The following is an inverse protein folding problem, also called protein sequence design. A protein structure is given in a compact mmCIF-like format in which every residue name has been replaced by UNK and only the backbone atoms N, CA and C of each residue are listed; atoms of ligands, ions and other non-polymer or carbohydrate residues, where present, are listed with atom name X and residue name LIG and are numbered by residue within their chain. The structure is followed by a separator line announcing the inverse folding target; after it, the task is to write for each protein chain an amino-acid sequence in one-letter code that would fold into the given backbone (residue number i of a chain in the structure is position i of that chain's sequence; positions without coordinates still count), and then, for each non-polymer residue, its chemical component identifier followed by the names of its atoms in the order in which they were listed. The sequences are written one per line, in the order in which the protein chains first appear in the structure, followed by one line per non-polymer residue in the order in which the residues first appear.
data_IF_013548004613
#
_entry.id   IF_013548004613
#
_cell.length_a   1.000
_cell.length_b   1.000
_cell.length_c   1.000
_cell.angle_alpha   90.00
_cell.angle_beta   90.00
_cell.angle_gamma   90.00
#
_symmetry.space_group_name_H-M   'P 1'
#
loop_
_entity.id
_entity.type
_entity.pdbx_description
1 polymer ?
#
# COMPACT_ATOMS: atom_id res chain seq x y z
N UNK A 1 35.39 7.51 10.17
CA UNK A 1 36.60 8.70 10.65
C UNK A 1 36.63 10.22 10.26
N UNK A 2 37.09 10.78 11.23
CA UNK A 2 37.31 12.12 11.57
C UNK A 2 37.54 12.59 10.36
N UNK A 3 36.42 13.49 9.68
CA UNK A 3 36.89 14.34 8.42
C UNK A 3 36.96 15.90 8.47
N UNK A 4 35.27 16.34 9.35
CA UNK A 4 35.11 17.73 9.74
C UNK A 4 36.09 18.09 11.10
N UNK A 5 36.24 17.77 11.72
CA UNK A 5 37.21 18.26 12.94
C UNK A 5 38.72 18.35 12.54
N UNK A 6 39.21 17.29 12.10
CA UNK A 6 40.70 16.72 11.66
C UNK A 6 40.90 18.13 11.12
N UNK A 7 40.65 18.55 9.94
CA UNK A 7 41.16 19.69 8.74
C UNK A 7 41.36 20.32 8.93
N UNK A 8 40.06 21.19 9.92
CA UNK A 8 39.95 22.64 10.52
C UNK A 8 41.27 22.68 11.51
N UNK A 9 41.15 21.59 11.91
CA UNK A 9 41.95 21.51 13.21
C UNK A 9 43.36 21.86 13.22
N UNK A 10 44.04 20.80 12.28
CA UNK A 10 45.52 20.92 11.54
C UNK A 10 46.45 22.51 11.11
N UNK A 11 44.69 23.22 10.26
CA UNK A 11 45.41 24.42 10.01
C UNK A 11 45.15 25.63 11.29
N UNK A 12 44.32 25.57 11.77
CA UNK A 12 44.69 26.30 13.26
C UNK A 12 45.56 25.94 14.19
N UNK A 13 45.95 24.88 14.49
CA UNK A 13 47.51 24.73 15.03
C UNK A 13 48.90 25.00 14.37
N UNK A 14 48.68 25.53 13.75
CA UNK A 14 49.85 26.35 12.73
C UNK A 14 50.01 27.55 13.38
N UNK A 15 48.96 28.28 13.94
CA UNK A 15 48.83 29.57 14.22
C UNK A 15 48.75 29.56 16.09
N UNK A 16 49.61 28.97 16.65
CA UNK A 16 49.42 28.62 17.85
C UNK A 16 51.11 29.00 18.05
N UNK A 17 51.10 29.97 18.95
CA UNK A 17 52.62 30.91 19.21
C UNK A 17 53.05 30.69 20.54
N UNK A 18 52.29 30.21 21.70
CA UNK A 18 52.41 30.30 22.96
C UNK A 18 51.26 29.38 23.33
N UNK A 19 51.46 28.52 24.66
CA UNK A 19 51.48 28.17 25.88
C UNK A 19 49.98 28.74 26.35
N UNK A 20 49.58 29.70 26.22
CA UNK A 20 48.60 30.62 26.51
C UNK A 20 47.32 30.38 25.35
N UNK A 21 48.25 30.47 24.16
CA UNK A 21 47.32 30.14 22.81
C UNK A 21 46.74 29.05 22.94
N UNK A 22 47.60 27.84 23.44
CA UNK A 22 47.33 26.16 23.15
C UNK A 22 45.91 26.00 24.04
N UNK A 23 46.42 26.36 25.82
CA UNK A 23 45.09 26.12 26.52
C UNK A 23 43.70 26.83 25.98
N UNK A 24 43.66 28.29 25.53
CA UNK A 24 42.54 28.58 25.17
C UNK A 24 41.91 28.30 23.63
N UNK A 25 42.51 27.12 23.02
CA UNK A 25 41.94 26.42 22.13
C UNK A 25 41.43 25.46 22.59
N UNK A 26 42.35 25.35 23.43
CA UNK A 26 41.75 23.95 24.06
C UNK A 26 40.50 24.39 24.96
N UNK A 27 39.97 25.05 25.74
CA UNK A 27 38.98 25.51 26.11
C UNK A 27 37.86 25.34 25.45
N UNK A 28 37.86 26.66 23.97
CA UNK A 28 37.25 26.39 22.87
C UNK A 28 36.88 25.20 22.65
N UNK A 29 37.59 23.97 22.04
CA UNK A 29 37.23 23.27 21.61
C UNK A 29 36.68 21.95 22.81
N UNK A 30 36.48 22.41 24.28
CA UNK A 30 36.25 21.65 25.51
C UNK A 30 34.44 22.46 25.80
N UNK A 31 34.58 23.41 25.33
CA UNK A 31 33.40 24.44 25.49
C UNK A 31 32.23 23.83 24.22
N UNK A 32 32.82 24.14 23.46
CA UNK A 32 32.38 23.15 21.96
C UNK A 32 31.37 21.85 22.11
N UNK A 33 32.63 20.79 22.44
CA UNK A 33 32.24 19.44 23.09
C UNK A 33 30.96 19.78 23.62
N UNK A 34 31.00 20.38 24.89
CA UNK A 34 30.22 20.85 26.02
C UNK A 34 28.97 21.11 25.64
N UNK A 35 28.73 22.05 24.58
CA UNK A 35 27.36 22.48 23.94
C UNK A 35 26.68 21.43 23.56
N UNK A 36 27.59 20.45 22.54
CA UNK A 36 26.70 18.91 21.78
C UNK A 36 26.33 18.22 22.72
N UNK A 37 27.00 18.01 24.28
CA UNK A 37 26.29 17.06 25.10
C UNK A 37 25.10 17.54 25.84
N UNK A 38 25.29 19.21 26.09
CA UNK A 38 24.12 19.77 26.66
C UNK A 38 22.82 20.02 25.84
N UNK A 39 22.48 18.71 25.22
CA UNK A 39 21.54 19.15 23.51
C UNK A 39 19.96 18.31 24.28
N UNK A 40 19.14 19.05 23.90
CA UNK A 40 18.00 18.26 24.34
C UNK A 40 17.54 16.86 23.43
N UNK A 41 17.49 15.73 24.49
CA UNK A 41 17.54 14.40 23.36
C UNK A 41 15.96 14.39 22.79
N UNK A 42 14.89 14.81 22.96
CA UNK A 42 13.66 15.07 22.30
C UNK A 42 13.32 16.23 21.44
N UNK A 43 13.62 16.82 20.43
CA UNK A 43 13.31 17.88 19.57
C UNK A 43 12.64 17.56 18.63
N UNK A 44 11.81 19.18 18.11
CA UNK A 44 11.35 18.71 17.08
C UNK A 44 11.76 18.21 15.57
N UNK A 45 13.04 18.13 15.16
CA UNK A 45 13.38 17.45 14.23
C UNK A 45 13.70 16.12 14.83
N UNK A 46 14.19 15.66 16.02
CA UNK A 46 14.76 14.19 16.05
C UNK A 46 13.73 13.06 16.76
N UNK A 47 12.23 13.79 16.79
CA UNK A 47 10.98 13.40 16.51
C UNK A 47 10.67 12.64 15.82
N UNK A 48 10.52 13.81 14.62
CA UNK A 48 10.08 13.61 13.36
C UNK A 48 11.15 12.62 12.62
N UNK A 49 12.57 12.70 12.47
CA UNK A 49 13.42 11.83 11.52
C UNK A 49 14.20 11.08 12.08
N UNK A 50 14.30 10.18 11.61
CA UNK A 50 15.15 8.93 12.53
C UNK A 50 16.31 8.91 12.30
N UNK A 51 16.89 10.01 10.46
CA UNK A 51 18.29 10.42 10.43
C UNK A 51 19.02 10.93 11.69
N UNK A 52 18.14 12.07 12.38
CA UNK A 52 18.81 13.59 13.09
C UNK A 52 18.77 12.70 14.89
N UNK A 53 17.77 12.14 14.51
CA UNK A 53 18.01 11.42 16.26
C UNK A 53 19.19 10.37 15.91
N UNK A 54 19.47 9.31 15.12
CA UNK A 54 20.97 8.77 15.16
C UNK A 54 21.83 9.62 14.65
N UNK A 55 22.08 10.43 13.86
CA UNK A 55 23.03 11.89 13.92
C UNK A 55 23.10 12.91 15.15
N UNK A 56 22.22 12.75 16.48
CA UNK A 56 22.37 13.18 18.05
C UNK A 56 23.18 12.62 18.35
N UNK A 57 22.48 11.22 18.40
CA UNK A 57 23.65 10.12 19.36
C UNK A 57 24.20 9.95 19.27
N UNK A 58 25.02 9.56 17.81
CA UNK A 58 26.65 9.44 17.15
C UNK A 58 27.26 10.72 17.99
N UNK A 59 27.16 11.73 17.91
CA UNK A 59 27.68 13.01 17.52
C UNK A 59 28.08 13.54 19.45
N UNK A 60 26.57 12.79 20.50
CA UNK A 60 27.06 12.81 21.46
C UNK A 60 28.09 11.76 22.18
N UNK A 61 28.10 10.89 21.61
CA UNK A 61 28.94 9.63 21.93
C UNK A 61 30.35 9.92 21.37
N UNK A 62 30.38 10.44 20.05
CA UNK A 62 31.91 10.81 19.67
C UNK A 62 32.43 11.97 20.64
N UNK A 63 31.70 13.21 21.08
CA UNK A 63 32.16 14.34 21.79
C UNK A 63 32.23 13.42 23.52
N UNK A 64 31.59 12.41 23.83
CA UNK A 64 32.16 12.49 25.22
C UNK A 64 33.70 11.26 24.86
N UNK A 65 33.86 10.52 23.65
CA UNK A 65 34.94 9.89 23.76
C UNK A 65 36.44 10.80 23.35
N UNK A 66 35.89 12.26 22.66
CA UNK A 66 37.22 12.85 22.20
C UNK A 66 36.86 13.56 23.82
N UNK A 67 36.12 13.94 24.80
CA UNK A 67 36.63 14.51 26.08
C UNK A 67 37.12 13.43 27.11
N UNK A 68 36.87 12.51 27.12
CA UNK A 68 37.79 11.47 27.58
C UNK A 68 38.93 11.45 26.95
N UNK A 69 39.42 11.10 25.89
CA UNK A 69 40.99 11.44 25.23
C UNK A 69 41.44 12.55 25.61
N UNK A 70 40.83 13.94 25.86
CA UNK A 70 41.42 14.81 26.09
C UNK A 70 41.66 15.30 27.71
N UNK A 71 40.95 14.68 28.97
CA UNK A 71 40.86 14.29 29.88
C UNK A 71 42.19 13.73 30.32
N UNK A 72 42.68 12.74 29.81
CA UNK A 72 43.20 11.86 29.89
C UNK A 72 44.89 12.17 29.20
N UNK A 73 44.92 12.86 27.94
CA UNK A 73 45.68 13.34 27.60
C UNK A 73 46.78 14.77 28.37
N UNK A 74 45.55 15.49 28.96
CA UNK A 74 45.96 16.60 29.43
C UNK A 74 46.08 17.10 30.57
N UNK A 75 45.67 15.87 31.73
CA UNK A 75 45.29 16.01 32.83
C UNK A 75 46.27 16.68 33.45
N UNK A 76 47.85 16.94 33.22
CA UNK A 76 48.93 17.07 34.37
C UNK A 76 48.52 19.09 34.21
N UNK A 77 48.00 19.38 32.77
CA UNK A 77 47.97 20.89 32.19
C UNK A 77 46.90 21.69 32.51
N UNK A 78 46.19 21.00 32.96
CA UNK A 78 44.71 21.44 33.16
C UNK A 78 44.70 21.94 34.73
N UNK A 79 44.39 23.48 35.31
CA UNK A 79 44.78 23.60 36.88
C UNK A 79 43.23 22.72 37.53
N UNK A 80 42.11 23.04 36.78
CA UNK A 80 41.30 21.62 37.24
C UNK A 80 40.77 20.71 36.00
N UNK A 81 40.78 19.26 36.27
CA UNK A 81 40.04 18.27 35.84
C UNK A 81 38.79 18.82 34.87
N UNK A 82 38.91 18.13 33.58
CA UNK A 82 37.33 18.38 33.09
C UNK A 82 36.02 17.23 33.70
N UNK A 83 35.32 17.51 34.54
CA UNK A 83 34.54 17.01 35.45
C UNK A 83 33.11 16.07 34.07
N UNK A 84 34.13 14.95 33.64
CA UNK A 84 33.22 14.02 32.67
C UNK A 84 32.27 13.40 33.52
N UNK A 85 32.96 12.97 34.74
CA UNK A 85 31.35 12.45 35.70
C UNK A 85 29.87 12.88 35.74
N UNK A 86 30.12 14.25 36.26
CA UNK A 86 28.95 15.30 36.01
C UNK A 86 27.77 14.92 34.88
N UNK A 87 28.67 14.54 33.25
CA UNK A 87 28.12 14.70 32.06
C UNK A 87 27.11 13.52 32.06
N UNK A 88 28.06 12.23 32.30
CA UNK A 88 27.83 10.97 32.08
C UNK A 88 26.80 10.48 33.29
N UNK A 89 26.67 11.62 34.27
CA UNK A 89 25.27 11.57 35.57
C UNK A 89 24.52 12.33 34.61
N UNK A 90 24.45 13.40 34.12
CA UNK A 90 23.41 14.08 33.56
C UNK A 90 22.98 13.46 32.20
N UNK A 91 23.78 12.90 31.38
CA UNK A 91 22.98 12.16 30.19
C UNK A 91 22.55 10.55 30.87
N UNK A 92 22.72 10.03 32.01
CA UNK A 92 21.72 8.79 32.51
C UNK A 92 20.49 9.52 33.54
N UNK A 93 20.73 10.98 34.00
CA UNK A 93 19.21 11.31 33.87
C UNK A 93 18.20 11.48 33.32
N UNK A 94 19.02 11.78 32.51
CA UNK A 94 17.88 11.79 31.36
C UNK A 94 17.48 10.95 31.07
N UNK A 95 18.35 9.65 30.22
CA UNK A 95 17.97 8.35 29.92
C UNK A 95 16.88 7.70 30.86
N UNK A 96 17.04 7.82 32.27
CA UNK A 96 16.23 7.47 33.72
C UNK A 96 14.74 8.15 33.43
N UNK A 97 14.71 9.38 33.18
CA UNK A 97 13.64 9.86 32.73
C UNK A 97 12.87 9.35 32.25
N UNK A 98 13.42 9.04 30.37
CA UNK A 98 12.93 8.70 29.58
C UNK A 98 12.46 7.36 29.87
N UNK A 99 13.12 6.38 30.58
CA UNK A 99 12.90 5.28 30.74
C UNK A 99 11.75 4.92 31.53
N UNK A 100 11.74 5.93 33.09
CA UNK A 100 10.20 5.68 33.46
C UNK A 100 9.04 6.55 33.27
N UNK A 101 9.18 7.64 31.89
CA UNK A 101 8.25 7.86 31.11
C UNK A 101 7.49 6.55 29.84
N UNK A 102 8.53 6.07 29.16
CA UNK A 102 8.37 5.15 28.44
C UNK A 102 7.31 3.89 29.27
N UNK A 103 8.01 3.39 30.32
CA UNK A 103 7.50 1.99 31.29
C UNK A 103 5.88 2.82 31.95
N UNK A 104 5.97 4.03 32.23
CA UNK A 104 4.81 4.80 32.55
C UNK A 104 3.59 4.59 31.51
N UNK A 105 3.60 4.80 30.33
CA UNK A 105 3.01 4.57 28.78
C UNK A 105 2.62 3.09 28.76
N UNK A 106 3.56 2.26 28.70
CA UNK A 106 3.51 1.13 28.52
C UNK A 106 2.70 0.42 29.45
N UNK A 107 2.62 0.76 30.57
CA UNK A 107 1.63 0.30 31.74
C UNK A 107 0.26 0.59 31.95
N UNK A 108 0.13 1.50 31.05
CA UNK A 108 -1.42 1.60 31.23
C UNK A 108 -2.51 0.58 31.06
N UNK A 109 -3.53 0.44 30.73
CA UNK A 109 -4.52 -0.16 30.61
C UNK A 109 -5.03 -0.11 29.12
N UNK A 110 -5.23 1.14 29.16
CA UNK A 110 -5.63 1.67 27.71
C UNK A 110 -4.57 2.40 26.77
N UNK A 111 -4.19 3.11 25.72
CA UNK A 111 -3.42 4.05 24.88
C UNK A 111 -4.67 5.07 24.26
N UNK A 112 -4.14 6.17 24.75
CA UNK A 112 -4.62 7.29 23.90
C UNK A 112 -4.25 7.59 22.96
N UNK A 113 -4.01 8.58 22.02
CA UNK A 113 -3.26 8.50 20.70
C UNK A 113 -2.47 9.37 21.41
N UNK A 114 -2.62 10.38 22.43
CA UNK A 114 -1.56 11.04 23.13
C UNK A 114 -0.74 10.54 23.55
N UNK A 115 -1.15 9.27 24.51
CA UNK A 115 -0.05 8.17 24.78
C UNK A 115 0.60 7.30 24.04
N UNK A 116 0.30 6.79 23.03
CA UNK A 116 0.84 5.99 21.56
C UNK A 116 1.86 7.43 20.95
N UNK A 117 1.57 8.01 20.70
CA UNK A 117 2.57 9.21 20.30
C UNK A 117 3.62 9.44 21.34
N UNK A 118 3.36 9.51 22.56
CA UNK A 118 4.37 9.71 23.87
C UNK A 118 5.57 8.42 24.06
N UNK A 119 4.61 7.28 23.98
CA UNK A 119 5.09 6.02 23.88
C UNK A 119 6.13 5.90 23.13
N UNK A 120 5.73 6.21 21.64
CA UNK A 120 6.21 6.13 20.34
C UNK A 120 7.77 7.33 20.11
N UNK A 121 7.19 7.85 20.66
CA UNK A 121 8.71 9.05 20.95
C UNK A 121 9.52 8.61 21.89
N UNK A 122 9.53 7.96 23.20
CA UNK A 122 10.79 7.38 24.08
C UNK A 122 11.23 6.09 23.83
N UNK A 123 10.30 5.37 23.05
CA UNK A 123 10.98 4.09 22.67
C UNK A 123 11.66 4.17 21.36
N UNK A 124 11.49 4.99 20.47
CA UNK A 124 12.57 5.36 19.39
C UNK A 124 13.50 6.00 20.05
N UNK A 125 13.54 7.08 20.81
CA UNK A 125 14.89 8.02 21.25
C UNK A 125 15.73 6.59 22.50
N UNK A 126 15.35 5.79 23.12
CA UNK A 126 15.62 4.63 23.61
C UNK A 126 16.60 3.87 22.59
N UNK A 127 16.16 3.34 21.83
CA UNK A 127 16.47 2.52 20.53
C UNK A 127 17.53 2.95 19.41
N UNK A 128 17.36 4.27 19.61
CA UNK A 128 18.58 4.68 19.09
C UNK A 128 19.68 4.80 19.58
N UNK A 129 19.39 5.95 21.26
CA UNK A 129 20.10 5.66 22.06
C UNK A 129 21.18 4.61 22.21
N UNK A 130 20.35 3.13 22.35
CA UNK A 130 20.96 2.03 22.45
C UNK A 130 21.76 1.67 21.54
N UNK A 131 21.35 1.39 20.32
CA UNK A 131 22.33 1.47 19.13
C UNK A 131 23.64 2.48 18.58
N UNK A 132 23.48 3.62 19.18
CA UNK A 132 24.68 4.59 18.88
C UNK A 132 25.48 4.97 20.10
N UNK A 133 24.95 4.48 21.51
CA UNK A 133 25.64 4.89 23.10
C UNK A 133 26.26 3.91 23.65
N UNK A 134 27.44 3.73 23.91
CA UNK A 134 27.62 2.98 24.99
C UNK A 134 28.61 3.37 25.68
N UNK A 135 27.56 3.64 27.10
CA UNK A 135 27.96 4.19 28.00
C UNK A 135 27.80 3.21 29.41
N UNK A 136 28.94 2.46 30.30
CA UNK A 136 28.52 2.18 31.43
C UNK A 136 27.69 2.16 32.10
N UNK A 137 26.64 1.35 32.44
CA UNK A 137 26.00 1.21 33.80
C UNK A 137 24.32 1.89 32.68
N UNK A 138 24.52 2.09 31.85
CA UNK A 138 23.27 2.91 31.22
C UNK A 138 22.43 1.75 30.41
N UNK A 139 21.82 0.53 30.96
CA UNK A 139 21.09 -0.45 29.88
C UNK A 139 20.00 -0.04 29.81
N UNK A 140 19.61 -0.05 28.40
CA UNK A 140 18.26 0.69 27.23
C UNK A 140 17.19 -0.59 27.40
N UNK A 141 17.95 -1.84 27.03
CA UNK A 141 17.52 -3.03 26.56
C UNK A 141 16.10 -3.77 27.22
N UNK A 142 16.89 -3.97 28.51
CA UNK A 142 15.63 -4.54 29.28
C UNK A 142 14.28 -3.65 29.08
N UNK A 143 14.25 -2.41 29.38
CA UNK A 143 13.37 -1.55 29.52
C UNK A 143 12.80 -1.33 28.12
N UNK A 144 13.13 -1.35 26.97
CA UNK A 144 12.61 -1.41 25.73
C UNK A 144 11.75 -3.01 25.30
N UNK A 145 12.45 -4.06 25.94
CA UNK A 145 11.99 -5.14 25.55
C UNK A 145 10.77 -5.25 26.27
N UNK A 146 10.50 -4.95 27.82
CA UNK A 146 9.38 -5.01 29.03
C UNK A 146 8.46 -4.11 28.61
N UNK A 147 8.55 -3.01 27.74
CA UNK A 147 7.76 -2.04 27.27
C UNK A 147 6.79 -2.34 25.95
N UNK A 148 7.92 -3.38 25.50
CA UNK A 148 7.39 -3.89 23.87
C UNK A 148 6.46 -5.41 24.41
N UNK A 149 6.85 -6.15 25.58
CA UNK A 149 6.14 -7.05 25.58
C UNK A 149 4.93 -6.77 26.30
N UNK A 150 4.97 -5.60 27.04
CA UNK A 150 3.36 -5.16 28.01
C UNK A 150 2.42 -4.41 26.74
N UNK A 151 3.26 -4.15 25.62
CA UNK A 151 2.29 -3.35 24.63
C UNK A 151 1.49 -4.74 23.65
N UNK A 152 2.61 -5.71 23.69
CA UNK A 152 1.95 -7.21 23.08
C UNK A 152 1.13 -8.03 23.88
N UNK A 153 1.26 -7.70 25.00
CA UNK A 153 0.69 -8.47 25.80
C UNK A 153 -1.02 -7.84 25.73
N UNK A 154 -1.34 -6.86 25.43
CA UNK A 154 -2.62 -5.77 25.17
C UNK A 154 -3.35 -6.24 23.87
N UNK A 155 -2.54 -6.33 23.09
CA UNK A 155 -2.88 -7.31 21.65
C UNK A 155 -3.15 -8.19 21.90
N UNK A 156 -3.00 -9.33 22.72
CA UNK A 156 -3.00 -10.46 23.04
C UNK A 156 -4.51 -10.87 23.73
N UNK A 157 -4.40 -9.67 24.40
CA UNK A 157 -4.94 -9.65 25.90
C UNK A 157 -7.28 -9.57 24.70
N UNK A 158 -6.85 -8.62 23.50
CA UNK A 158 -7.82 -7.66 22.99
C UNK A 158 -8.13 -9.33 21.40
N UNK A 159 -7.25 -10.14 21.46
CA UNK A 159 -7.34 -11.09 20.69
C UNK A 159 -8.03 -12.31 21.28
N UNK A 160 -7.75 -12.51 22.74
CA UNK A 160 -8.83 -13.41 23.56
C UNK A 160 -9.84 -13.11 23.66
N UNK A 161 -10.35 -11.92 23.49
CA UNK A 161 -11.63 -11.40 23.66
C UNK A 161 -12.17 -11.31 22.76
N UNK A 162 -11.59 -11.74 21.20
CA UNK A 162 -12.07 -11.46 20.56
C UNK A 162 -12.66 -13.18 20.51
N UNK A 163 -11.49 -14.07 20.72
CA UNK A 163 -11.99 -15.49 20.81
C UNK A 163 -13.38 -15.84 22.13
N UNK A 164 -13.28 -15.38 23.30
CA UNK A 164 -14.29 -15.45 23.93
C UNK A 164 -15.83 -14.75 23.61
N UNK A 165 -15.68 -14.08 22.72
CA UNK A 165 -16.78 -13.52 22.24
C UNK A 165 -17.11 -13.35 20.78
N UNK A 166 -16.77 -14.98 20.32
CA UNK A 166 -16.97 -14.79 18.89
C UNK A 166 -18.58 -14.82 18.43
N UNK A 167 -19.05 -15.29 19.07
CA UNK A 167 -20.57 -15.04 18.57
C UNK A 167 -21.25 -13.44 18.40
N UNK A 168 -20.20 -12.87 19.24
CA UNK A 168 -20.72 -11.29 19.08
C UNK A 168 -19.86 -10.32 18.26
N UNK A 169 -20.70 -10.02 17.31
CA UNK A 169 -20.08 -9.25 15.81
C UNK A 169 -19.37 -8.03 16.60
N UNK A 170 -20.40 -7.46 17.58
CA UNK A 170 -20.52 -5.95 17.92
C UNK A 170 -19.22 -6.09 18.85
N UNK A 171 -18.73 -7.51 19.50
CA UNK A 171 -17.93 -7.38 20.47
C UNK A 171 -16.36 -7.55 19.88
N UNK A 172 -16.34 -8.59 18.94
CA UNK A 172 -15.42 -8.68 18.05
C UNK A 172 -15.14 -7.70 17.11
N UNK A 173 -16.21 -7.01 16.48
CA UNK A 173 -15.45 -5.10 15.42
C UNK A 173 -14.74 -4.24 16.35
N UNK A 174 -15.08 -4.63 18.00
CA UNK A 174 -14.63 -3.11 18.47
C UNK A 174 -13.44 -3.75 19.36
N UNK A 175 -13.12 -4.71 19.38
CA UNK A 175 -11.62 -5.57 19.78
C UNK A 175 -10.44 -5.29 18.07
N UNK A 176 -10.87 -5.75 17.13
CA UNK A 176 -10.23 -5.48 15.96
C UNK A 176 -9.90 -4.47 16.25
N UNK A 177 -10.52 -3.10 15.91
CA UNK A 177 -11.17 -1.73 15.91
C UNK A 177 -9.43 -1.33 16.77
N UNK A 178 -9.81 -1.64 18.20
CA UNK A 178 -8.73 -1.69 19.32
C UNK A 178 -7.38 -1.72 19.11
N UNK A 179 -7.30 -3.59 18.49
CA UNK A 179 -5.99 -4.11 17.87
C UNK A 179 -5.41 -3.03 16.99
N UNK A 180 -5.76 -2.18 15.72
CA UNK A 180 -5.61 -1.73 14.82
C UNK A 180 -5.15 -0.31 15.44
N UNK A 181 -5.87 -0.30 15.87
CA UNK A 181 -5.65 1.39 16.68
C UNK A 181 -4.07 1.62 17.22
N UNK A 182 -3.47 0.00 17.94
CA UNK A 182 -1.83 -0.14 18.26
C UNK A 182 -1.05 -0.26 16.69
N UNK A 183 -1.70 -0.74 16.05
CA UNK A 183 -0.74 -0.86 14.34
C UNK A 183 -0.74 0.03 13.77
N UNK A 184 -1.55 1.03 13.69
CA UNK A 184 -1.55 2.70 13.59
C UNK A 184 -0.98 3.54 14.14
N UNK A 185 -0.98 3.64 15.58
CA UNK A 185 -0.06 4.75 16.45
C UNK A 185 1.05 4.39 16.49
N UNK A 186 1.24 2.71 16.83
CA UNK A 186 2.85 1.71 17.14
C UNK A 186 3.51 1.46 15.72
N UNK A 187 3.32 2.22 15.03
CA UNK A 187 4.22 1.61 13.46
C UNK A 187 5.37 0.86 13.51
N UNK A 188 6.17 1.07 14.63
CA UNK A 188 7.33 0.08 15.05
C UNK A 188 6.90 -1.62 15.13
N UNK A 189 5.41 -1.70 15.40
CA UNK A 189 5.22 -3.17 16.22
C UNK A 189 4.20 -3.35 14.71
N UNK A 190 3.75 -2.71 13.58
CA UNK A 190 2.75 -2.48 12.68
C UNK A 190 2.64 -3.99 12.16
N UNK A 191 3.87 -4.28 11.36
CA UNK A 191 3.79 -5.72 11.20
C UNK A 191 3.10 -6.77 12.02
N UNK A 192 3.61 -6.74 13.12
CA UNK A 192 3.81 -8.03 13.77
C UNK A 192 2.06 -8.05 14.37
N UNK A 193 1.45 -6.92 14.46
CA UNK A 193 0.00 -6.18 15.03
C UNK A 193 -0.74 -6.71 14.19
N UNK A 194 -0.39 -6.61 12.71
CA UNK A 194 -0.79 -6.76 11.14
C UNK A 194 -1.07 -8.45 11.41
N UNK A 195 -0.07 -9.22 11.62
CA UNK A 195 -0.17 -10.65 11.44
C UNK A 195 -1.58 -10.81 12.82
N UNK A 196 -1.16 -10.44 14.02
CA UNK A 196 -2.07 -11.02 14.97
C UNK A 196 -3.78 -10.46 14.20
N UNK A 197 -4.21 -9.52 13.53
CA UNK A 197 -5.50 -9.03 13.07
C UNK A 197 -5.99 -10.22 11.95
N UNK A 198 -4.77 -10.89 11.38
CA UNK A 198 -5.04 -11.93 10.09
C UNK A 198 -5.23 -13.05 10.61
N UNK A 199 -4.38 -13.14 11.83
CA UNK A 199 -4.63 -14.51 12.90
C UNK A 199 -6.24 -14.70 12.86
N UNK A 200 -6.89 -13.89 13.38
CA UNK A 200 -7.80 -13.74 14.46
C UNK A 200 -9.26 -13.72 13.04
N UNK A 201 -9.01 -12.91 12.18
CA UNK A 201 -10.24 -13.06 11.35
C UNK A 201 -9.77 -14.11 10.58
N UNK A 202 -8.83 -15.10 10.58
CA UNK A 202 -9.29 -16.52 9.79
C UNK A 202 -9.15 -16.92 11.11
N UNK A 203 -9.15 -16.79 12.27
CA UNK A 203 -9.60 -17.88 13.33
C UNK A 203 -11.24 -17.58 13.27
N UNK A 204 -11.73 -16.54 12.93
CA UNK A 204 -13.14 -15.91 13.40
C UNK A 204 -13.37 -16.58 12.08
N UNK A 205 -13.46 -16.75 10.70
CA UNK A 205 -13.82 -17.19 9.48
C UNK A 205 -13.90 -18.77 9.81
N UNK A 206 -12.53 -19.35 10.27
CA UNK A 206 -12.96 -20.88 10.67
C UNK A 206 -14.02 -21.22 11.44
N UNK A 207 -14.59 -20.34 12.41
CA UNK A 207 -15.34 -21.17 13.41
C UNK A 207 -16.94 -20.84 13.22
N UNK A 208 -16.82 -19.38 12.74
CA UNK A 208 -18.34 -18.42 12.12
C UNK A 208 -18.73 -18.62 11.04
N UNK A 209 -18.09 -19.35 10.07
CA UNK A 209 -18.27 -19.16 8.67
C UNK A 209 -18.11 -18.35 7.77
N UNK A 210 -18.37 -18.09 6.69
CA UNK A 210 -18.35 -16.81 5.72
C UNK A 210 -19.31 -16.11 5.74
N UNK A 211 -20.85 -16.52 6.07
CA UNK A 211 -22.25 -15.26 6.45
C UNK A 211 -21.04 -13.95 7.33
N UNK A 212 -20.53 -14.87 8.51
CA UNK A 212 -20.15 -13.72 9.75
C UNK A 212 -19.21 -12.74 9.32
N UNK A 213 -18.50 -13.08 8.60
CA UNK A 213 -16.97 -12.16 7.77
C UNK A 213 -18.42 -10.72 7.52
N UNK A 214 -19.31 -11.17 6.73
CA UNK A 214 -20.21 -10.43 6.14
C UNK A 214 -21.04 -9.18 6.84
N UNK A 215 -21.31 -9.79 7.98
CA UNK A 215 -21.97 -9.55 9.14
C UNK A 215 -20.72 -8.47 9.82
N UNK A 216 -19.53 -8.94 10.64
CA UNK A 216 -18.56 -7.69 10.77
C UNK A 216 -18.06 -7.13 10.25
N UNK A 217 -18.01 -7.19 8.40
CA UNK A 217 -17.42 -6.17 7.53
C UNK A 217 -18.70 -4.96 7.92
N UNK A 218 -20.08 -5.51 7.72
CA UNK A 218 -21.31 -3.81 8.38
C UNK A 218 -20.85 -3.31 9.53
N UNK A 219 -20.19 -3.97 10.72
CA UNK A 219 -19.67 -3.53 11.97
C UNK A 219 -18.95 -2.63 11.59
N UNK A 220 -17.85 -3.33 10.95
CA UNK A 220 -16.40 -2.50 11.01
C UNK A 220 -16.53 -1.23 9.93
N UNK A 221 -17.51 -1.23 8.80
CA UNK A 221 -17.58 0.19 8.58
C UNK A 221 -18.37 1.10 8.79
N UNK A 222 -19.01 1.03 10.05
CA UNK A 222 -19.65 1.98 10.93
C UNK A 222 -18.53 3.49 10.75
N UNK A 223 -17.19 3.03 10.86
CA UNK A 223 -15.45 3.72 11.42
C UNK A 223 -14.63 4.02 10.48
N UNK A 224 -14.39 4.93 10.46
CA UNK A 224 -12.56 4.65 9.26
C UNK A 224 -11.61 3.68 9.22
N UNK A 225 -11.56 3.38 11.22
CA UNK A 225 -10.61 2.27 11.41
C UNK A 225 -11.28 1.33 10.78
N UNK A 226 -12.30 0.70 11.14
CA UNK A 226 -12.71 -0.17 10.16
C UNK A 226 -12.62 -0.47 8.81
N UNK A 227 -12.84 0.87 8.34
CA UNK A 227 -13.03 0.64 6.80
C UNK A 227 -11.62 0.56 6.03
N UNK A 228 -10.62 1.27 6.91
CA UNK A 228 -9.27 0.57 6.97
C UNK A 228 -8.60 -0.79 7.08
N UNK A 229 -9.68 -1.73 8.12
CA UNK A 229 -9.58 -2.92 8.53
C UNK A 229 -9.76 -4.01 7.23
N UNK A 230 -10.90 -3.35 6.46
CA UNK A 230 -11.24 -4.17 5.32
C UNK A 230 -10.55 -3.68 3.97
N UNK A 231 -10.02 -3.00 3.64
CA UNK A 231 -9.23 -2.65 2.64
C UNK A 231 -7.57 -3.53 2.81
N UNK A 232 -7.69 -3.79 4.14
CA UNK A 232 -5.90 -3.56 4.37
C UNK A 232 -5.37 -5.28 4.41
N UNK A 233 -7.16 -5.81 5.09
CA UNK A 233 -6.51 -7.35 5.40
C UNK A 233 -7.42 -8.49 4.39
N UNK A 234 -6.33 -9.41 3.73
CA UNK A 234 -6.97 -10.24 3.26
C UNK A 234 -8.37 -11.15 3.45
N UNK A 235 -8.40 -11.31 4.49
CA UNK A 235 -9.93 -12.09 5.18
C UNK A 235 -10.92 -11.23 4.40
N UNK A 236 -10.83 -10.13 4.26
CA UNK A 236 -11.96 -9.00 4.02
C UNK A 236 -12.10 -8.32 2.90
N UNK A 237 -10.75 -8.65 2.33
CA UNK A 237 -10.81 -8.20 0.66
C UNK A 237 -11.86 -8.82 -0.60
N UNK A 238 -12.72 -9.85 -0.05
CA UNK A 238 -13.79 -10.37 -0.90
C UNK A 238 -15.00 -9.15 -0.57
N UNK A 239 -15.11 -8.23 0.67
CA UNK A 239 -16.25 -7.97 1.23
C UNK A 239 -16.12 -6.93 0.38
N UNK A 240 -14.47 -6.12 0.84
CA UNK A 240 -14.28 -4.87 -0.16
C UNK A 240 -14.91 -4.80 -1.12
N UNK A 241 -14.40 -5.58 -1.91
CA UNK A 241 -15.05 -6.04 -3.36
C UNK A 241 -16.28 -6.02 -3.52
N UNK A 242 -17.32 -6.67 -2.64
CA UNK A 242 -18.35 -6.44 -3.18
C UNK A 242 -19.13 -5.22 -2.95
N UNK A 243 -18.72 -4.70 -1.80
CA UNK A 243 -18.97 -2.93 -2.03
C UNK A 243 -18.52 -2.11 -3.22
N UNK A 244 -16.69 -1.98 -3.37
CA UNK A 244 -16.96 -1.06 -4.32
C UNK A 244 -17.95 -1.29 -5.64
N UNK A 245 -18.48 -2.63 -5.83
CA UNK A 245 -19.43 -2.82 -6.73
C UNK A 245 -20.81 -2.28 -6.60
N UNK A 246 -21.00 -2.59 -5.64
CA UNK A 246 -22.44 -1.95 -5.09
C UNK A 246 -22.25 -0.29 -5.27
N UNK A 247 -21.47 0.10 -4.88
CA UNK A 247 -21.15 1.58 -4.96
C UNK A 247 -20.82 1.83 -6.64
N UNK A 248 -20.58 0.93 -7.34
CA UNK A 248 -20.37 1.19 -8.94
C UNK A 248 -21.79 0.66 -9.99
N UNK A 249 -22.94 0.36 -9.00
CA UNK A 249 -24.11 -0.23 -9.84
C UNK A 249 -24.59 0.48 -10.72
N UNK A 250 -24.73 1.93 -10.96
CA UNK A 250 -24.65 2.85 -12.17
C UNK A 250 -23.96 2.95 -12.89
N UNK A 251 -22.52 2.62 -13.28
CA UNK A 251 -22.12 2.23 -13.91
C UNK A 251 -21.40 0.95 -14.97
N UNK A 252 -22.70 -0.35 -13.89
CA UNK A 252 -23.31 -1.58 -14.21
C UNK A 252 -24.58 -1.52 -15.45
N UNK A 253 -24.87 0.05 -15.51
CA UNK A 253 -26.00 0.15 -16.56
C UNK A 253 -25.74 0.69 -17.71
N UNK A 254 -26.12 -0.09 -18.93
CA UNK A 254 -25.38 0.31 -20.10
C UNK A 254 -26.26 2.17 -20.56
N UNK A 255 -27.86 2.01 -20.30
CA UNK A 255 -27.76 2.96 -20.89
C UNK A 255 -27.47 4.50 -19.88
N UNK A 256 -26.93 4.32 -19.03
CA UNK A 256 -26.81 5.09 -17.97
C UNK A 256 -25.41 5.51 -18.98
N UNK A 257 -24.28 4.27 -18.72
CA UNK A 257 -22.68 4.95 -19.85
C UNK A 257 -22.79 5.22 -20.89
N UNK A 258 -24.03 5.18 -22.00
CA UNK A 258 -23.75 5.86 -22.95
C UNK A 258 -24.67 7.44 -23.05
N UNK A 259 -25.70 7.26 -21.99
CA UNK A 259 -26.11 8.99 -21.97
C UNK A 259 -25.39 10.09 -21.88
N UNK A 260 -23.93 9.62 -20.73
CA UNK A 260 -23.19 10.36 -20.28
C UNK A 260 -21.78 10.07 -20.80
N UNK A 261 -22.01 9.33 -21.98
CA UNK A 261 -20.56 9.43 -22.68
C UNK A 261 -20.44 10.69 -23.98
N UNK A 262 -19.64 11.09 -23.54
CA UNK A 262 -18.90 12.50 -24.18
C UNK A 262 -17.71 12.75 -25.36
N UNK A 263 -17.59 13.20 -25.90
CA UNK A 263 -16.28 13.14 -27.23
C UNK A 263 -16.92 13.11 -28.44
N UNK A 264 -16.17 12.79 -29.57
CA UNK A 264 -15.99 12.92 -30.55
C UNK A 264 -16.67 11.65 -31.86
N UNK A 265 -17.13 11.94 -32.62
CA UNK A 265 -17.83 10.73 -33.35
C UNK A 265 -17.95 9.57 -32.58
N UNK A 266 -19.10 9.80 -32.18
CA UNK A 266 -20.13 8.79 -31.51
C UNK A 266 -21.32 7.92 -31.73
N UNK A 267 -20.75 7.21 -32.34
CA UNK A 267 -22.21 6.28 -32.71
C UNK A 267 -22.49 5.44 -31.78
N UNK A 268 -23.72 5.61 -30.95
CA UNK A 268 -24.17 5.09 -29.53
C UNK A 268 -24.51 3.60 -29.72
N UNK A 269 -25.57 3.80 -30.98
CA UNK A 269 -26.23 2.50 -31.42
C UNK A 269 -24.95 1.60 -31.92
N UNK A 270 -23.84 1.51 -32.37
CA UNK A 270 -22.93 0.68 -32.56
C UNK A 270 -21.96 -0.15 -30.93
N UNK A 271 -22.27 1.10 -30.36
CA UNK A 271 -21.59 0.75 -28.70
C UNK A 271 -22.54 -0.37 -28.10
N UNK A 272 -23.53 0.04 -28.44
CA UNK A 272 -24.76 -0.63 -27.36
C UNK A 272 -24.94 -2.12 -28.19
N UNK A 273 -25.01 -2.30 -29.27
CA UNK A 273 -24.99 -3.71 -30.42
C UNK A 273 -23.45 -4.61 -29.83
N UNK A 274 -22.40 -3.80 -29.60
CA UNK A 274 -21.10 -4.65 -29.58
C UNK A 274 -21.09 -4.76 -28.26
N UNK A 275 -21.74 -3.75 -27.42
CA UNK A 275 -21.86 -4.62 -25.73
C UNK A 275 -22.65 -5.71 -25.74
N UNK A 276 -23.77 -5.48 -25.76
CA UNK A 276 -24.99 -6.82 -26.22
C UNK A 276 -24.54 -7.89 -26.65
N UNK A 277 -23.35 -7.97 -27.48
CA UNK A 277 -22.59 -8.94 -28.18
C UNK A 277 -21.54 -9.82 -26.82
N UNK A 278 -21.15 -8.78 -26.69
CA UNK A 278 -19.91 -9.31 -25.56
C UNK A 278 -20.69 -9.67 -24.12
N UNK A 279 -21.67 -8.87 -23.68
CA UNK A 279 -22.32 -9.48 -22.62
C UNK A 279 -23.14 -10.71 -22.58
N UNK A 280 -23.70 -10.95 -24.36
CA UNK A 280 -24.44 -12.14 -23.94
C UNK A 280 -23.20 -12.98 -23.93
N UNK A 281 -22.12 -13.44 -24.86
CA UNK A 281 -21.05 -13.85 -24.27
C UNK A 281 -20.20 -14.14 -23.71
N UNK A 282 -20.57 -13.25 -22.68
CA UNK A 282 -19.81 -13.22 -21.36
C UNK A 282 -20.43 -14.16 -20.45
N UNK A 283 -21.62 -13.86 -20.31
CA UNK A 283 -22.69 -13.89 -19.49
C UNK A 283 -22.73 -15.61 -19.35
N UNK A 284 -22.98 -16.00 -20.88
CA UNK A 284 -22.87 -17.75 -21.56
C UNK A 284 -21.56 -18.49 -21.16
N UNK A 285 -20.58 -17.48 -20.76
CA UNK A 285 -19.06 -18.64 -20.46
C UNK A 285 -18.94 -18.98 -19.44
N UNK A 286 -19.42 -17.60 -18.22
CA UNK A 286 -19.89 -17.84 -17.04
C UNK A 286 -20.66 -18.27 -16.57
N UNK A 287 -21.70 -18.67 -17.04
CA UNK A 287 -22.79 -19.52 -16.78
C UNK A 287 -22.33 -20.86 -16.83
N UNK A 288 -21.86 -21.36 -17.96
CA UNK A 288 -21.30 -22.26 -18.48
C UNK A 288 -20.47 -22.63 -17.28
N UNK A 289 -19.12 -22.61 -16.84
CA UNK A 289 -18.12 -22.91 -15.63
C UNK A 289 -18.47 -22.55 -14.37
N UNK A 290 -19.43 -21.53 -14.24
CA UNK A 290 -19.61 -21.90 -12.94
C UNK A 290 -21.03 -23.02 -12.31
N UNK A 291 -21.87 -23.34 -13.51
CA UNK A 291 -22.41 -24.69 -13.65
C UNK A 291 -21.81 -26.18 -13.63
N UNK A 292 -20.50 -26.02 -14.48
CA UNK A 292 -19.66 -27.28 -13.99
C UNK A 292 -18.58 -27.20 -12.36
N UNK A 293 -18.24 -26.13 -12.06
CA UNK A 293 -18.16 -26.00 -10.80
C UNK A 293 -19.04 -26.11 -9.54
N UNK A 294 -20.17 -26.11 -9.71
CA UNK A 294 -21.02 -26.76 -8.76
C UNK A 294 -21.36 -28.25 -8.66
N UNK A 295 -20.53 -28.76 -10.21
CA UNK A 295 -20.77 -30.63 -10.26
C UNK A 295 -19.83 -31.50 -9.57
N UNK A 296 -18.94 -31.03 -9.58
CA UNK A 296 -17.49 -31.11 -9.44
C UNK A 296 -16.75 -30.72 -8.19
N UNK A 297 -16.55 -31.55 -7.16
CA UNK A 297 -16.03 -31.47 -5.91
C UNK A 297 -15.11 -30.64 -5.71
N UNK A 298 -15.24 -29.64 -5.58
CA UNK A 298 -14.05 -28.03 -5.27
C UNK A 298 -12.62 -27.89 -6.14
N UNK A 299 -12.69 -28.31 -7.27
CA UNK A 299 -11.92 -28.38 -8.16
C UNK A 299 -11.93 -27.25 -9.06
N UNK A 300 -11.13 -26.10 -8.74
CA UNK A 300 -11.37 -25.08 -9.89
C UNK A 300 -11.22 -25.36 -10.95
N UNK A 301 -11.95 -24.73 -11.95
CA UNK A 301 -12.04 -24.86 -13.12
C UNK A 301 -10.91 -24.68 -14.17
N UNK A 302 -10.33 -25.38 -14.59
CA UNK A 302 -9.28 -25.52 -16.24
C UNK A 302 -9.66 -24.85 -17.15
N UNK A 303 -9.20 -23.68 -16.88
CA UNK A 303 -9.19 -23.01 -17.85
C UNK A 303 -8.38 -22.66 -19.56
N UNK A 304 -7.89 -24.33 -19.55
CA UNK A 304 -7.25 -24.28 -20.83
C UNK A 304 -8.22 -24.16 -22.28
N UNK A 305 -9.73 -24.78 -21.65
CA UNK A 305 -10.44 -24.79 -22.67
C UNK A 305 -10.72 -23.25 -23.58
N UNK A 306 -10.97 -22.23 -22.30
CA UNK A 306 -10.93 -21.33 -22.52
C UNK A 306 -9.94 -20.09 -23.18
N UNK A 307 -8.74 -20.10 -23.05
CA UNK A 307 -7.40 -20.12 -23.73
C UNK A 307 -7.27 -20.32 -24.74
N UNK A 308 -7.88 -21.69 -25.16
CA UNK A 308 -7.79 -22.24 -26.29
C UNK A 308 -8.54 -21.85 -27.27
N UNK A 309 -9.76 -21.54 -26.98
CA UNK A 309 -10.78 -20.83 -27.58
C UNK A 309 -10.74 -19.50 -27.63
N UNK A 310 -9.93 -18.59 -26.98
CA UNK A 310 -9.33 -17.21 -27.36
C UNK A 310 -8.27 -16.82 -28.15
N UNK A 311 -7.45 -17.56 -28.03
CA UNK A 311 -6.30 -18.20 -29.02
C UNK A 311 -6.80 -18.49 -30.54
N UNK A 312 -7.66 -19.21 -30.67
CA UNK A 312 -8.47 -19.01 -31.67
C UNK A 312 -9.32 -18.46 -32.44
N UNK A 313 -10.23 -17.60 -31.40
CA UNK A 313 -10.56 -16.05 -31.97
C UNK A 313 -9.51 -15.13 -32.30
N UNK A 314 -8.72 -14.79 -31.49
CA UNK A 314 -7.51 -14.39 -31.93
C UNK A 314 -6.36 -14.60 -33.29
N UNK A 315 -6.77 -15.88 -33.47
CA UNK A 315 -5.68 -16.44 -34.81
C UNK A 315 -6.84 -16.04 -36.05
N UNK A 316 -8.17 -16.11 -36.25
CA UNK A 316 -8.82 -15.37 -36.77
C UNK A 316 -8.70 -13.78 -37.89
N UNK A 317 -8.11 -13.41 -37.28
CA UNK A 317 -7.28 -12.03 -37.45
C UNK A 317 -6.23 -12.31 -38.72
N UNK A 318 -7.00 -11.86 -39.95
CA UNK A 318 -6.19 -11.82 -41.11
C UNK A 318 -4.65 -11.16 -40.67
N UNK A 319 -3.19 -11.81 -40.62
CA UNK A 319 -2.17 -10.90 -41.09
C UNK A 319 -2.08 -10.87 -42.94
N UNK A 320 -1.35 -9.57 -42.71
CA UNK A 320 -0.91 -9.54 -44.24
C UNK A 320 0.38 -9.15 -44.35
N UNK A 321 1.38 -9.56 -45.11
CA UNK A 321 2.84 -9.31 -44.40
C UNK A 321 3.21 -8.56 -43.01
N UNK A 322 3.42 -9.88 -42.15
CA UNK A 322 3.92 -9.30 -40.51
C UNK A 322 3.11 -7.78 -40.29
N UNK A 323 2.09 -7.47 -40.68
CA UNK A 323 0.87 -6.65 -40.21
C UNK A 323 -0.36 -6.74 -40.43
N UNK A 324 -1.16 -6.57 -38.51
CA UNK A 324 -2.46 -6.93 -39.03
C UNK A 324 -3.19 -5.76 -39.32
N UNK A 325 -4.28 -6.37 -40.31
CA UNK A 325 -5.23 -5.45 -40.63
C UNK A 325 -6.14 -4.79 -39.66
N UNK A 326 -6.20 -3.89 -39.43
CA UNK A 326 -7.36 -3.27 -38.56
C UNK A 326 -8.19 -2.85 -39.48
N UNK A 327 -9.44 -3.72 -39.91
CA UNK A 327 -10.44 -3.59 -40.76
C UNK A 327 -11.85 -3.59 -40.01
N UNK A 328 -13.59 -3.81 -40.88
CA UNK A 328 -14.56 -4.14 -40.11
C UNK A 328 -14.80 -5.88 -39.95
N UNK A 329 -13.98 -6.81 -40.29
CA UNK A 329 -14.27 -8.23 -39.59
C UNK A 329 -13.64 -8.32 -38.39
N UNK A 330 -12.17 -7.77 -38.42
CA UNK A 330 -11.65 -7.61 -37.12
C UNK A 330 -12.51 -7.06 -35.83
N UNK A 331 -12.78 -5.78 -36.49
CA UNK A 331 -13.86 -5.18 -35.59
C UNK A 331 -14.78 -5.57 -35.12
N UNK A 332 -15.70 -6.49 -36.05
CA UNK A 332 -16.40 -7.38 -35.81
C UNK A 332 -16.35 -8.92 -34.62
N UNK A 333 -15.48 -9.12 -34.48
CA UNK A 333 -15.02 -10.20 -33.58
C UNK A 333 -14.50 -9.48 -32.20
N UNK A 334 -14.15 -8.38 -31.68
CA UNK A 334 -13.73 -8.24 -30.67
C UNK A 334 -14.26 -8.38 -29.39
N UNK A 335 -15.98 -8.11 -29.79
CA UNK A 335 -16.55 -8.38 -28.41
C UNK A 335 -16.91 -9.69 -27.67
N UNK A 336 -16.45 -10.33 -28.97
CA UNK A 336 -16.11 -11.92 -28.66
C UNK A 336 -14.78 -12.02 -27.64
N UNK A 337 -13.60 -11.35 -28.76
CA UNK A 337 -12.65 -12.04 -28.14
C UNK A 337 -12.74 -11.16 -26.28
N UNK A 338 -13.08 -9.98 -26.47
CA UNK A 338 -12.89 -9.57 -24.95
C UNK A 338 -14.41 -9.58 -23.69
N UNK A 339 -15.18 -10.78 -24.37
CA UNK A 339 -16.16 -11.59 -23.63
C UNK A 339 -15.31 -12.27 -22.89
N UNK A 340 -13.77 -13.61 -23.61
CA UNK A 340 -13.05 -14.49 -23.71
C UNK A 340 -11.98 -13.96 -22.44
N UNK A 341 -11.60 -12.65 -22.41
CA UNK A 341 -10.25 -12.66 -22.03
C UNK A 341 -10.82 -12.08 -20.99
N UNK A 342 -12.47 -11.46 -20.47
CA UNK A 342 -12.47 -11.13 -19.29
C UNK A 342 -13.46 -12.42 -18.23
N UNK A 343 -13.76 -13.28 -18.78
CA UNK A 343 -14.46 -14.47 -18.78
C UNK A 343 -13.45 -15.35 -17.71
N UNK A 344 -11.89 -15.10 -18.15
CA UNK A 344 -10.68 -15.85 -18.21
C UNK A 344 -10.09 -14.79 -16.89
N UNK A 345 -10.33 -13.51 -17.18
CA UNK A 345 -10.11 -12.94 -16.11
C UNK A 345 -11.26 -13.29 -14.71
N UNK A 346 -11.95 -13.24 -14.74
CA UNK A 346 -12.82 -13.23 -13.57
C UNK A 346 -13.01 -14.65 -13.15
N UNK A 347 -12.66 -15.59 -13.87
CA UNK A 347 -12.89 -17.06 -12.99
C UNK A 347 -11.05 -17.22 -12.18
N UNK A 348 -10.03 -16.75 -13.25
CA UNK A 348 -9.06 -16.74 -12.14
C UNK A 348 -9.18 -16.35 -11.22
N UNK A 349 -10.03 -15.43 -10.49
CA UNK A 349 -10.74 -14.65 -9.35
C UNK A 349 -11.85 -14.81 -8.80
N UNK A 350 -11.88 -16.43 -8.94
CA UNK A 350 -13.17 -16.94 -7.95
C UNK A 350 -12.84 -17.38 -6.62
N UNK A 351 -11.72 -16.73 -5.99
CA UNK A 351 -11.47 -17.20 -4.52
C UNK A 351 -12.54 -16.93 -3.46
N UNK A 352 -12.96 -15.23 -3.99
CA UNK A 352 -13.76 -15.03 -2.61
C UNK A 352 -15.68 -15.34 -3.17
N UNK A 353 -16.13 -15.53 -4.52
CA UNK A 353 -17.14 -16.30 -5.13
C UNK A 353 -17.17 -17.92 -4.41
N UNK A 354 -16.16 -18.67 -4.05
CA UNK A 354 -16.19 -20.32 -3.75
C UNK A 354 -16.23 -19.96 -2.26
N UNK A 355 -16.08 -19.08 -1.99
CA UNK A 355 -15.54 -18.82 -0.20
C UNK A 355 -17.19 -18.40 0.16
N UNK A 356 -18.06 -17.76 -0.78
CA UNK A 356 -19.45 -17.69 -0.39
C UNK A 356 -20.69 -18.80 -0.69
N UNK A 357 -19.75 -19.76 -1.65
CA UNK A 357 -20.85 -20.61 -2.26
C UNK A 357 -21.85 -20.99 -1.33
N UNK A 358 -23.40 -21.52 -1.98
CA UNK A 358 -24.54 -21.49 -1.01
C UNK A 358 -25.73 -20.54 -0.34
N UNK A 359 -24.87 -19.18 -0.49
CA UNK A 359 -25.07 -17.72 -0.39
C UNK A 359 -26.12 -16.93 -1.81
N UNK A 360 -27.36 -16.50 -1.78
CA UNK A 360 -27.79 -16.02 -3.18
C UNK A 360 -27.21 -14.75 -3.54
N UNK A 361 -26.31 -13.85 -2.89
CA UNK A 361 -25.76 -13.03 -3.26
C UNK A 361 -24.22 -13.45 -3.25
N UNK A 362 -23.97 -14.93 -3.53
CA UNK A 362 -22.44 -15.26 -4.35
C UNK A 362 -21.88 -14.52 -5.29
N UNK A 363 -22.49 -14.42 -6.10
CA UNK A 363 -22.15 -13.90 -7.46
C UNK A 363 -21.58 -12.00 -7.29
N UNK A 364 -22.13 -11.64 -6.29
CA UNK A 364 -21.75 -10.19 -5.80
C UNK A 364 -20.34 -10.40 -5.96
N UNK A 365 -19.53 -11.16 -5.04
CA UNK A 365 -18.12 -11.44 -4.95
C UNK A 365 -16.99 -11.80 -5.65
N UNK A 366 -17.69 -12.10 -7.65
CA UNK A 366 -17.16 -12.12 -8.44
C UNK A 366 -16.43 -10.69 -9.13
N UNK A 367 -15.31 -10.65 -9.30
CA UNK A 367 -14.22 -9.57 -9.99
C UNK A 367 -14.40 -9.95 -11.85
N UNK A 368 -15.75 -8.82 -11.81
CA UNK A 368 -16.76 -8.53 -13.17
C UNK A 368 -16.17 -7.16 -13.48
N UNK A 369 -15.92 -7.26 -14.90
CA UNK A 369 -15.84 -5.69 -15.76
C UNK A 369 -16.95 -4.90 -15.45
N UNK A 370 -17.10 -3.54 -15.17
CA UNK A 370 -18.53 -2.78 -15.24
C UNK A 370 -18.50 -1.99 -17.22
N UNK A 371 -19.51 -1.64 -17.33
CA UNK A 371 -19.94 -1.26 -18.80
C UNK A 371 -19.06 -0.17 -19.21
N UNK A 372 -18.82 0.58 -18.46
CA UNK A 372 -17.87 2.07 -18.61
C UNK A 372 -16.38 1.59 -18.90
N UNK A 373 -15.67 0.25 -18.47
CA UNK A 373 -14.75 -0.17 -18.59
C UNK A 373 -15.16 -1.15 -20.20
N UNK A 374 -15.63 -1.33 -20.55
CA UNK A 374 -15.83 -2.53 -21.68
C UNK A 374 -15.97 -1.58 -22.88
N UNK A 375 -16.88 -0.44 -22.66
CA UNK A 375 -17.17 0.44 -23.57
C UNK A 375 -15.66 1.58 -23.65
N UNK A 376 -15.08 1.70 -22.93
CA UNK A 376 -14.05 2.24 -22.75
C UNK A 376 -12.57 1.39 -23.67
N UNK A 377 -12.39 -0.08 -23.26
CA UNK A 377 -11.54 -0.99 -24.45
C UNK A 377 -12.83 -0.77 -25.89
N UNK A 378 -13.80 -0.92 -26.13
CA UNK A 378 -13.82 -0.68 -27.36
C UNK A 378 -13.50 0.78 -28.26
N UNK A 379 -13.71 1.76 -27.54
CA UNK A 379 -13.08 3.29 -28.36
C UNK A 379 -12.12 3.07 -28.57
N UNK A 380 -10.76 2.33 -27.50
CA UNK A 380 -9.56 2.33 -27.73
C UNK A 380 -9.41 1.83 -28.58
N UNK A 381 -10.27 0.52 -28.93
CA UNK A 381 -9.89 -0.26 -30.49
C UNK A 381 -10.64 0.10 -31.40
N UNK A 382 -11.13 1.34 -31.34
CA UNK A 382 -10.64 2.12 -32.69
C UNK A 382 -13.17 1.29 -32.99
N UNK A 383 -13.71 1.25 -32.15
CA UNK A 383 -15.18 0.83 -31.90
C UNK A 383 -16.17 1.77 -32.57
N UNK A 384 -16.70 2.17 -33.04
CA UNK A 384 -17.70 3.22 -33.09
C UNK A 384 -17.21 4.56 -33.76
N UNK A 385 -16.25 4.65 -34.39
CA UNK A 385 -15.91 6.02 -34.70
C UNK A 385 -16.38 6.47 -36.32
N UNK A 386 -17.12 7.56 -36.48
CA UNK A 386 -17.68 7.83 -37.81
C UNK A 386 -16.19 8.61 -38.87
N UNK A 387 -16.10 8.65 -39.95
CA UNK A 387 -15.70 9.26 -41.30
C UNK A 387 -16.60 9.63 -41.86
N UNK A 388 -16.56 10.95 -42.22
CA UNK A 388 -17.04 11.35 -43.49
C UNK A 388 -16.64 10.80 -44.67
N UNK A 389 -17.45 9.82 -45.73
CA UNK A 389 -17.36 9.36 -47.21
C UNK A 389 -17.62 10.14 -48.03
N UNK A 390 -16.86 11.09 -48.99
CA UNK A 390 -17.27 11.47 -49.62
C UNK A 390 -17.86 11.26 -51.18
N UNK A 391 -19.19 11.17 -51.78
CA UNK A 391 -19.78 10.57 -53.12
C UNK A 391 -19.26 11.16 -54.06
N UNK A 392 -18.19 11.01 -54.84
CA UNK A 392 -17.83 11.99 -55.87
C UNK A 392 -18.87 12.13 -56.83
N UNK A 393 -20.16 11.03 -57.24
CA UNK A 393 -20.78 10.51 -58.23
C UNK A 393 -22.27 11.95 -57.60
N UNK A 394 -22.47 11.81 -56.22
CA UNK A 394 -23.59 12.42 -56.10
C UNK A 394 -23.55 13.87 -55.28
N UNK A 395 -22.22 14.13 -55.03
CA UNK A 395 -22.09 15.38 -54.61
C UNK A 395 -22.73 15.45 -53.08
N UNK A 396 -22.79 14.54 -52.44
CA UNK A 396 -23.14 14.22 -50.91
C UNK A 396 -21.99 13.38 -50.36
N UNK A 397 -22.28 14.12 -48.72
CA UNK A 397 -21.30 13.27 -48.08
C UNK A 397 -22.25 12.60 -47.12
N UNK A 398 -21.64 11.16 -46.87
CA UNK A 398 -22.33 10.40 -46.00
C UNK A 398 -21.33 10.09 -44.47
N UNK A 399 -22.10 10.28 -43.63
CA UNK A 399 -21.26 9.55 -42.48
C UNK A 399 -21.31 7.97 -42.45
N UNK A 400 -19.89 7.47 -42.80
CA UNK A 400 -20.04 5.74 -42.53
C UNK A 400 -18.85 5.52 -40.95
N UNK A 401 -18.97 4.37 -40.57
CA UNK A 401 -18.33 3.89 -39.52
C UNK A 401 -16.46 4.09 -40.23
N UNK A 402 -15.84 4.00 -39.42
CA UNK A 402 -14.33 3.57 -39.40
C UNK A 402 -14.01 2.33 -39.59
N UNK A 403 -12.92 1.71 -40.86
CA UNK A 403 -12.84 0.27 -40.24
C UNK A 403 -11.48 0.92 -39.60
N UNK A 404 -10.84 1.90 -39.78
CA UNK A 404 -9.17 2.47 -39.53
C UNK A 404 -9.36 2.40 -37.89
N UNK A 405 -8.23 1.84 -37.58
CA UNK A 405 -7.59 2.00 -35.88
C UNK A 405 -7.09 3.90 -35.65
N UNK A 406 -7.86 4.63 -34.74
CA UNK A 406 -7.39 6.02 -34.62
C UNK A 406 -6.46 6.24 -33.35
N UNK A 407 -6.10 7.05 -33.64
CA UNK A 407 -5.10 7.26 -31.83
C UNK A 407 -6.44 8.53 -31.88
N UNK A 408 -6.53 8.05 -30.10
CA UNK A 408 -7.62 8.34 -29.35
C UNK A 408 -7.40 8.40 -27.54
N UNK A 409 -7.56 8.70 -26.86
CA UNK A 409 -7.59 9.41 -25.75
C UNK A 409 -9.33 8.84 -25.05
N UNK A 410 -9.14 7.78 -24.11
CA UNK A 410 -9.98 7.67 -23.40
C UNK A 410 -10.22 7.99 -21.79
N UNK A 411 -10.92 9.21 -21.39
CA UNK A 411 -10.49 9.48 -19.93
C UNK A 411 -11.41 8.72 -18.85
N UNK A 412 -11.02 7.75 -18.20
CA UNK A 412 -11.62 6.96 -16.82
C UNK A 412 -11.53 7.32 -15.99
N UNK A 413 -12.35 7.73 -15.04
CA UNK A 413 -12.22 8.91 -13.54
C UNK A 413 -11.36 7.31 -12.67
N UNK A 414 -10.70 8.29 -11.18
CA UNK A 414 -10.30 7.74 -9.96
C UNK A 414 -10.95 6.05 -9.73
N UNK A 415 -10.44 5.15 -9.67
CA UNK A 415 -11.57 3.56 -8.72
C UNK A 415 -12.22 3.40 -9.99
N UNK A 416 -12.56 3.76 -11.51
CA UNK A 416 -12.63 3.15 -12.26
C UNK A 416 -12.18 1.90 -12.93
N UNK A 417 -10.83 1.45 -12.85
CA UNK A 417 -10.09 0.51 -13.30
C UNK A 417 -9.61 0.87 -14.47
N UNK A 418 -9.03 2.08 -14.19
CA UNK A 418 -7.97 2.17 -15.54
C UNK A 418 -7.09 1.37 -15.94
N UNK A 419 -6.29 0.86 -14.85
CA UNK A 419 -5.65 -0.52 -15.06
C UNK A 419 -5.84 -1.92 -15.66
N UNK A 420 -7.49 -1.71 -15.60
CA UNK A 420 -7.93 -3.29 -16.26
C UNK A 420 -8.27 -2.59 -17.95
N UNK A 421 -8.70 -1.46 -18.21
CA UNK A 421 -8.97 -0.99 -19.10
C UNK A 421 -7.50 -1.10 -19.79
N UNK A 422 -6.52 -0.53 -19.56
CA UNK A 422 -5.27 -0.97 -20.18
C UNK A 422 -4.62 -2.32 -20.85
N UNK A 423 -5.09 -3.30 -19.50
CA UNK A 423 -4.69 -4.36 -19.29
C UNK A 423 -5.30 -5.59 -20.33
N UNK A 424 -6.50 -5.12 -20.74
CA UNK A 424 -7.51 -5.69 -21.56
C UNK A 424 -7.14 -5.33 -23.15
N UNK A 425 -7.02 -4.17 -22.92
CA UNK A 425 -6.74 -3.44 -24.15
C UNK A 425 -5.28 -4.08 -24.69
N UNK A 426 -4.65 -4.19 -23.89
CA UNK A 426 -3.25 -4.60 -24.50
C UNK A 426 -3.24 -6.41 -25.04
N UNK A 427 -4.05 -7.29 -24.15
CA UNK A 427 -3.97 -8.44 -24.01
C UNK A 427 -4.68 -8.37 -26.10
N UNK A 428 -6.17 -7.65 -26.09
CA UNK A 428 -6.19 -7.89 -27.20
C UNK A 428 -5.52 -7.52 -28.32
N UNK A 429 -4.55 -6.83 -28.45
CA UNK A 429 -3.41 -6.15 -29.73
C UNK A 429 -1.94 -7.03 -28.93
N UNK A 430 -2.38 -8.12 -28.28
CA UNK A 430 -0.83 -8.85 -27.87
C UNK A 430 -1.21 -10.05 -28.74
N UNK A 431 -2.44 -10.86 -28.15
CA UNK A 431 -3.05 -12.17 -28.91
C UNK A 431 -3.33 -11.57 -29.98
N UNK A 432 -3.31 -10.79 -31.22
CA UNK A 432 -3.47 -10.51 -32.18
C UNK A 432 -1.85 -10.02 -33.21
N UNK A 433 -0.87 -10.37 -31.99
CA UNK A 433 0.56 -10.02 -32.86
C UNK A 433 1.19 -8.49 -32.69
N UNK A 434 0.46 -7.98 -31.91
CA UNK A 434 0.75 -5.96 -31.87
C UNK A 434 1.67 -6.68 -30.56
N UNK A 435 3.10 -5.56 -30.80
CA UNK A 435 4.03 -5.41 -29.51
C UNK A 435 3.00 -4.21 -28.67
N UNK A 436 3.43 -4.14 -27.75
CA UNK A 436 2.04 -3.10 -26.57
C UNK A 436 3.19 -2.78 -25.72
N UNK A 437 3.37 -0.96 -25.70
CA UNK A 437 4.19 -1.04 -24.59
C UNK A 437 2.87 -0.51 -23.67
N UNK A 438 3.03 -0.08 -22.32
CA UNK A 438 2.15 0.41 -21.72
C UNK A 438 2.85 1.20 -20.40
N UNK A 439 2.84 3.13 -20.73
CA UNK A 439 3.91 3.71 -19.97
C UNK A 439 3.28 3.97 -18.70
N UNK A 440 3.54 4.07 -17.39
CA UNK A 440 3.13 4.45 -15.99
C UNK A 440 3.67 5.63 -15.58
N UNK A 441 3.18 6.29 -14.89
CA UNK A 441 4.07 7.70 -14.17
C UNK A 441 5.16 7.31 -13.44
N UNK A 442 5.19 5.90 -13.25
CA UNK A 442 6.32 6.16 -11.81
C UNK A 442 6.95 4.10 -12.01
N UNK A 443 8.43 4.36 -11.63
CA UNK A 443 8.67 2.96 -11.92
C UNK A 443 7.78 1.84 -10.53
N UNK A 444 7.50 2.76 -9.34
CA UNK A 444 6.49 1.72 -8.48
C UNK A 444 5.16 0.82 -9.25
N UNK A 445 4.55 2.09 -10.23
CA UNK A 445 3.31 1.67 -10.90
C UNK A 445 3.50 0.56 -12.27
N UNK A 446 4.71 0.83 -12.82
CA UNK A 446 5.20 -0.14 -13.95
C UNK A 446 5.10 -1.43 -13.43
#
# INVERSE_FOLDING_TARGET
MNHNLSKPFSQEMTNIVSYGDMISKLEQIINHLWSQINVEFISKETEIYEAKREELFKDLMNAIITLRKITMKFRDIFPSPIDIDTFEKEIRAKVEKMKSQLLTKASKDELSTKDADDFRRYYNHLLSFEKNVSLSGIDTRQILDESQEKILAKVESLKKEIISSISNVVAVAAALMAIKFYAENLSMFEKHINDEIDNALKYYKSRQGAASITSLSMELEKTDIGARLISEHSSLSGEDWRKRREKMQKQDDLDYVLKNLTGDDLTKNVLRSRYTTYREKYDELLSTFLSSMTKNDNTEPDLEVLVTQTKLLAGKVTHASDSVTWNGAFKDNIPELVAHIFAIWTLKNTQHYNAMRGIDAARAYLLMPHVGQVIAIFRLLGISYEKLEVSKAKNSTKKIISDDLVNNLVEVGTGEGKSVVLAITACVFALTGVDVNCSCYSEVLS
#
